data_IF_113761162200
#
_entry.id   IF_113761162200
#
_cell.length_a   1.000
_cell.length_b   1.000
_cell.length_c   1.000
_cell.angle_alpha   90.00
_cell.angle_beta   90.00
_cell.angle_gamma   90.00
#
_symmetry.space_group_name_H-M   'P 1'
#
loop_
_entity.id
_entity.type
_entity.pdbx_description
1 polymer ?
#
# COMPACT_ATOMS: atom_id res chain seq x y z
N UNK A 1 12.20 27.07 -53.21
CA UNK A 1 11.18 26.51 -52.58
C UNK A 1 11.57 24.79 -51.50
N UNK A 2 12.65 24.07 -51.86
CA UNK A 2 12.95 22.97 -51.61
C UNK A 2 13.72 23.57 -49.66
N UNK A 3 14.86 24.34 -49.90
CA UNK A 3 15.50 25.02 -48.89
C UNK A 3 14.56 25.19 -47.87
N UNK A 4 13.31 25.83 -47.93
CA UNK A 4 12.46 26.58 -47.03
C UNK A 4 11.72 25.17 -46.42
N UNK A 5 11.09 24.31 -47.16
CA UNK A 5 10.58 23.35 -46.71
C UNK A 5 11.30 21.89 -45.75
N UNK A 6 12.54 22.11 -46.09
CA UNK A 6 13.68 21.60 -44.99
C UNK A 6 13.88 22.46 -44.05
N UNK A 7 13.82 23.30 -43.64
CA UNK A 7 14.03 24.20 -42.36
C UNK A 7 12.61 24.16 -41.34
N UNK A 8 11.56 24.05 -42.04
CA UNK A 8 10.32 24.18 -41.29
C UNK A 8 10.32 22.28 -41.27
N UNK A 9 10.70 21.84 -41.82
CA UNK A 9 10.44 20.02 -41.27
C UNK A 9 11.54 19.57 -40.03
N UNK A 10 12.75 20.69 -40.12
CA UNK A 10 13.63 20.49 -39.00
C UNK A 10 13.03 21.09 -38.03
N UNK A 11 12.33 22.50 -38.11
CA UNK A 11 11.79 23.41 -36.55
C UNK A 11 10.60 22.43 -36.31
N UNK A 12 9.72 21.63 -36.92
CA UNK A 12 8.46 21.11 -36.47
C UNK A 12 8.92 19.91 -35.88
N UNK A 13 10.09 18.79 -36.08
CA UNK A 13 10.65 17.80 -35.60
C UNK A 13 11.35 18.25 -33.89
N UNK A 14 12.26 19.66 -34.20
CA UNK A 14 12.98 20.19 -33.10
C UNK A 14 11.87 20.56 -31.80
N UNK A 15 10.67 21.12 -31.82
CA UNK A 15 9.86 21.32 -31.83
C UNK A 15 8.90 20.16 -30.74
N UNK A 16 8.50 19.09 -31.77
CA UNK A 16 8.12 17.61 -31.38
C UNK A 16 9.30 17.09 -29.73
N UNK A 17 10.81 16.86 -30.80
CA UNK A 17 11.40 16.50 -29.08
C UNK A 17 11.80 17.32 -28.32
N UNK A 18 11.24 18.61 -28.05
CA UNK A 18 11.40 19.27 -26.89
C UNK A 18 10.27 19.02 -25.92
N UNK A 19 9.26 18.74 -26.90
CA UNK A 19 8.27 18.49 -26.23
C UNK A 19 7.95 17.42 -25.55
N UNK A 20 8.33 16.11 -26.43
CA UNK A 20 8.55 14.63 -25.73
C UNK A 20 9.56 14.53 -24.42
N UNK A 21 10.87 15.17 -24.72
CA UNK A 21 11.18 15.77 -23.55
C UNK A 21 10.99 16.22 -22.32
N UNK A 22 10.18 17.18 -22.67
CA UNK A 22 9.62 17.25 -21.15
C UNK A 22 8.42 16.29 -20.98
N UNK A 23 7.92 16.08 -21.52
CA UNK A 23 6.81 14.80 -21.10
C UNK A 23 7.33 14.17 -20.42
N UNK A 24 8.63 13.87 -20.70
CA UNK A 24 9.30 12.43 -20.27
C UNK A 24 10.00 12.90 -18.66
N UNK A 25 10.56 14.27 -19.04
CA UNK A 25 11.20 14.94 -17.80
C UNK A 25 9.98 14.78 -16.08
N UNK A 26 8.85 15.49 -17.12
CA UNK A 26 7.15 15.29 -16.12
C UNK A 26 7.18 14.09 -15.37
N UNK A 27 7.06 13.05 -16.16
CA UNK A 27 6.95 11.79 -15.84
C UNK A 27 7.64 11.16 -14.95
N UNK A 28 8.92 11.05 -14.86
CA UNK A 28 10.29 11.08 -14.27
C UNK A 28 10.24 11.36 -13.16
N UNK A 29 9.76 12.87 -13.00
CA UNK A 29 9.85 13.69 -11.80
C UNK A 29 8.77 13.23 -10.85
N UNK A 30 7.42 12.92 -11.61
CA UNK A 30 5.88 12.91 -10.98
C UNK A 30 6.40 11.47 -10.34
N UNK A 31 6.97 10.31 -10.84
CA UNK A 31 7.93 8.73 -10.24
C UNK A 31 8.28 9.06 -9.51
N UNK A 32 9.50 10.17 -9.43
CA UNK A 32 10.63 10.26 -8.39
C UNK A 32 10.44 11.23 -7.15
N UNK A 33 9.40 11.75 -7.20
CA UNK A 33 8.63 12.84 -6.31
C UNK A 33 8.64 12.58 -4.83
N UNK A 34 7.78 10.75 -4.61
CA UNK A 34 7.45 10.30 -3.32
C UNK A 34 8.81 9.81 -2.97
N UNK A 35 9.59 10.26 -2.25
CA UNK A 35 11.18 9.91 -2.19
C UNK A 35 11.47 8.67 -1.26
N UNK A 36 10.27 8.90 -0.07
CA UNK A 36 10.55 7.70 1.20
C UNK A 36 9.77 6.49 0.86
N UNK A 37 8.44 6.91 -0.03
CA UNK A 37 7.90 5.62 -0.86
C UNK A 37 9.18 4.97 -1.81
N UNK A 38 9.84 5.41 -2.52
CA UNK A 38 10.44 4.93 -3.19
C UNK A 38 11.91 4.56 -2.72
N UNK A 39 12.23 4.93 -1.92
CA UNK A 39 13.48 4.57 -0.52
C UNK A 39 12.93 3.07 -0.06
N UNK A 40 11.86 3.10 0.50
CA UNK A 40 11.47 1.58 0.79
C UNK A 40 10.99 0.53 -0.54
N UNK A 41 10.66 1.17 -1.53
CA UNK A 41 10.51 0.27 -2.54
C UNK A 41 11.57 -0.35 -2.94
N UNK A 42 12.52 0.15 -3.11
CA UNK A 42 14.15 -0.37 -2.99
C UNK A 42 14.84 -0.90 -2.07
N UNK A 43 14.89 -0.62 -0.71
CA UNK A 43 14.70 -1.41 0.52
C UNK A 43 13.93 -3.10 0.29
N UNK A 44 12.81 -3.05 -0.48
CA UNK A 44 12.20 -4.28 0.04
C UNK A 44 12.94 -5.05 -1.19
N UNK A 45 12.98 -4.45 -2.98
CA UNK A 45 13.72 -5.17 -3.56
C UNK A 45 15.24 -5.78 -3.38
N UNK A 46 15.93 -4.82 -2.69
CA UNK A 46 17.31 -5.11 -2.39
C UNK A 46 17.42 -6.49 -1.34
N UNK A 47 16.18 -6.25 -0.40
CA UNK A 47 16.00 -7.47 0.64
C UNK A 47 15.65 -8.62 0.48
N UNK A 48 14.47 -8.65 -0.70
CA UNK A 48 14.25 -9.64 -1.58
C UNK A 48 15.56 -10.51 -1.79
N UNK A 49 16.31 -9.80 -2.96
CA UNK A 49 17.69 -10.25 -3.46
C UNK A 49 18.60 -10.98 -2.81
N UNK A 50 18.56 -9.83 -1.63
CA UNK A 50 19.51 -10.52 -0.20
C UNK A 50 19.28 -12.01 0.26
N UNK A 51 17.51 -11.61 0.51
CA UNK A 51 16.93 -13.25 1.41
C UNK A 51 17.44 -14.27 0.38
N UNK A 52 16.98 -14.00 -0.78
CA UNK A 52 17.00 -15.44 -1.86
C UNK A 52 18.52 -16.06 -1.80
N UNK A 53 19.88 -15.40 -1.14
CA UNK A 53 20.69 -16.76 -1.01
C UNK A 53 21.10 -16.80 0.34
N UNK A 54 19.88 -16.94 0.88
CA UNK A 54 19.96 -17.39 2.42
C UNK A 54 19.59 -18.77 2.47
N UNK A 55 19.86 -19.54 3.70
CA UNK A 55 19.29 -20.85 4.04
C UNK A 55 17.57 -20.63 4.56
N UNK A 56 17.38 -21.96 4.01
CA UNK A 56 15.62 -21.91 4.98
C UNK A 56 15.53 -21.96 6.33
N UNK A 57 16.45 -21.77 7.17
CA UNK A 57 16.29 -21.60 8.12
C UNK A 57 16.58 -20.74 8.70
N UNK A 58 17.61 -19.78 8.00
CA UNK A 58 18.05 -18.86 8.75
C UNK A 58 16.98 -17.77 7.95
N UNK A 59 16.53 -17.29 7.06
CA UNK A 59 15.07 -17.20 6.27
C UNK A 59 14.16 -17.10 7.35
N UNK A 60 13.82 -17.65 7.77
CA UNK A 60 12.40 -18.55 8.96
C UNK A 60 12.74 -17.95 10.52
N UNK A 61 14.59 -18.08 10.65
CA UNK A 61 14.35 -17.13 12.07
C UNK A 61 14.26 -15.70 11.68
N UNK A 62 14.07 -14.97 11.13
CA UNK A 62 14.59 -13.49 10.52
C UNK A 62 12.27 -12.95 10.47
N UNK A 63 11.80 -13.93 9.94
CA UNK A 63 9.94 -14.06 9.79
C UNK A 63 9.66 -13.82 11.57
N UNK A 64 8.62 -12.72 11.21
CA UNK A 64 7.78 -12.36 12.32
C UNK A 64 7.01 -14.16 12.93
N UNK A 65 7.10 -14.10 14.15
CA UNK A 65 6.08 -15.18 14.96
C UNK A 65 5.53 -14.25 16.64
N UNK A 66 4.52 -15.13 16.95
CA UNK A 66 4.34 -14.27 17.84
C UNK A 66 4.85 -14.69 19.62
N UNK A 67 5.99 -15.34 19.06
CA UNK A 67 6.40 -16.18 20.36
C UNK A 67 8.02 -14.80 20.59
N UNK A 68 8.25 -13.96 19.42
CA UNK A 68 8.97 -12.71 19.50
C UNK A 68 9.08 -11.89 20.61
N UNK A 69 7.29 -11.75 20.57
CA UNK A 69 7.28 -10.55 21.65
C UNK A 69 7.60 -10.87 23.03
N UNK A 70 6.99 -11.97 23.12
CA UNK A 70 6.87 -12.78 24.88
C UNK A 70 8.13 -12.46 25.02
N UNK A 71 9.37 -13.01 24.14
CA UNK A 71 10.82 -12.95 24.39
C UNK A 71 11.84 -11.81 24.49
N UNK A 72 11.03 -10.73 24.08
CA UNK A 72 11.52 -9.56 23.64
C UNK A 72 12.42 -9.45 22.25
N UNK A 73 12.46 -10.27 21.68
CA UNK A 73 13.76 -10.40 20.48
C UNK A 73 12.34 -9.86 19.43
N UNK A 74 12.59 -8.45 19.02
CA UNK A 74 12.11 -7.16 17.88
C UNK A 74 12.41 -7.81 16.68
N UNK A 75 14.04 -8.38 16.39
CA UNK A 75 14.27 -8.34 15.26
C UNK A 75 13.98 -8.93 14.39
N UNK A 76 13.32 -9.85 14.74
CA UNK A 76 12.50 -10.95 13.74
C UNK A 76 11.15 -9.82 12.90
N UNK A 77 10.24 -9.27 14.33
CA UNK A 77 9.45 -8.45 13.72
C UNK A 77 10.22 -7.35 12.68
N UNK A 78 11.36 -6.45 12.79
CA UNK A 78 11.35 -5.39 11.85
C UNK A 78 12.29 -5.92 10.65
N UNK A 79 12.79 -7.53 10.71
CA UNK A 79 12.84 -7.74 9.22
C UNK A 79 11.90 -8.20 8.51
N UNK A 80 11.09 -9.06 9.19
CA UNK A 80 9.83 -9.94 8.20
C UNK A 80 9.08 -8.47 7.54
N UNK A 81 9.07 -7.17 7.85
CA UNK A 81 8.44 -5.86 7.48
C UNK A 81 9.26 -5.80 5.40
N UNK A 82 10.29 -6.49 5.73
CA UNK A 82 10.94 -6.18 4.41
C UNK A 82 11.21 -7.38 3.57
N UNK A 83 10.83 -8.67 4.09
CA UNK A 83 11.27 -10.03 3.60
C UNK A 83 9.80 -10.51 2.77
N UNK A 84 9.84 -11.08 2.01
CA UNK A 84 9.06 -11.50 0.92
C UNK A 84 8.90 -13.00 0.63
N UNK A 85 8.50 -13.62 0.76
CA UNK A 85 8.05 -15.66 0.28
C UNK A 85 7.74 -15.78 -0.91
N UNK A 86 7.65 -14.91 -1.79
CA UNK A 86 7.37 -14.90 -3.33
C UNK A 86 7.50 -13.89 -4.32
N UNK A 87 7.92 -14.20 -5.92
CA UNK A 87 7.48 -12.66 -6.97
C UNK A 87 6.45 -12.18 -6.59
N UNK A 88 5.05 -13.20 -6.80
CA UNK A 88 3.69 -12.10 -6.93
C UNK A 88 3.65 -11.90 -5.48
N UNK A 89 3.95 -12.05 -4.48
CA UNK A 89 3.55 -11.40 -2.58
C UNK A 89 4.80 -10.11 -3.06
N UNK A 90 5.83 -10.05 -3.67
CA UNK A 90 6.80 -8.94 -3.84
C UNK A 90 5.90 -7.60 -4.50
N UNK A 91 5.59 -7.85 -5.73
CA UNK A 91 5.10 -7.12 -6.47
C UNK A 91 3.91 -6.85 -6.32
N UNK A 92 2.86 -7.47 -5.68
CA UNK A 92 1.87 -6.80 -5.12
C UNK A 92 1.86 -5.95 -3.93
N UNK A 93 3.18 -6.35 -2.99
CA UNK A 93 3.12 -5.08 -2.51
C UNK A 93 3.62 -3.63 -2.62
N UNK A 94 4.83 -3.91 -4.14
CA UNK A 94 5.16 -2.70 -4.52
C UNK A 94 4.48 -1.79 -5.07
N UNK A 95 3.16 -2.34 -5.71
CA UNK A 95 2.41 -2.28 -6.29
C UNK A 95 1.71 -1.01 -5.77
N UNK A 96 1.08 -1.55 -4.65
CA UNK A 96 0.52 -1.24 -3.48
C UNK A 96 0.65 0.08 -2.52
N UNK A 97 2.11 -0.24 -2.40
CA UNK A 97 3.16 1.03 -1.77
C UNK A 97 3.46 1.84 -2.32
N UNK A 98 3.29 1.72 -3.92
CA UNK A 98 3.50 2.97 -5.01
C UNK A 98 2.57 3.80 -5.09
N UNK A 99 1.18 3.30 -4.73
CA UNK A 99 -0.09 3.66 -5.26
C UNK A 99 -0.60 4.48 -4.28
N UNK A 100 -0.61 3.77 -3.04
CA UNK A 100 -1.43 4.84 -1.62
C UNK A 100 0.12 5.22 -0.97
N UNK A 101 1.15 4.95 -0.83
CA UNK A 101 2.37 5.77 -0.51
C UNK A 101 2.66 7.05 -0.37
N UNK A 102 2.33 6.78 -2.31
CA UNK A 102 2.47 8.18 -3.00
C UNK A 102 1.02 9.39 -2.51
N UNK A 103 0.31 8.96 -1.97
CA UNK A 103 -0.58 9.81 -1.97
C UNK A 103 -0.31 10.01 -0.62
N UNK A 104 -0.01 9.44 0.33
CA UNK A 104 0.20 10.06 1.50
C UNK A 104 1.34 10.82 1.94
N UNK A 105 2.59 10.23 1.28
CA UNK A 105 3.46 11.17 1.35
C UNK A 105 3.43 12.46 0.59
N UNK A 106 2.82 12.58 -0.47
CA UNK A 106 2.25 13.91 -0.95
C UNK A 106 1.20 14.74 0.09
N UNK A 107 0.41 14.09 0.54
CA UNK A 107 -0.12 14.85 1.84
C UNK A 107 0.02 15.31 2.91
N UNK A 108 0.81 14.26 3.54
CA UNK A 108 2.18 14.01 4.84
C UNK A 108 3.06 14.76 5.11
N UNK A 109 3.82 14.72 3.76
CA UNK A 109 4.84 14.68 4.16
C UNK A 109 6.09 13.15 4.20
N UNK A 110 7.31 13.49 3.90
CA UNK A 110 7.96 11.81 4.05
C UNK A 110 8.42 11.35 5.44
N UNK A 111 8.46 12.39 6.30
CA UNK A 111 8.89 11.83 7.80
C UNK A 111 7.43 11.50 8.35
N UNK A 112 6.11 11.99 8.18
CA UNK A 112 4.84 11.65 8.51
C UNK A 112 4.36 10.32 8.23
N UNK A 113 4.65 9.77 6.69
CA UNK A 113 4.54 8.73 6.11
C UNK A 113 5.20 7.71 6.47
N UNK A 114 6.80 8.22 7.24
CA UNK A 114 7.48 6.84 7.45
C UNK A 114 6.71 6.47 9.17
N UNK A 115 6.49 7.63 9.57
CA UNK A 115 5.83 6.87 11.53
C UNK A 115 4.39 6.40 10.89
N UNK A 116 3.42 6.74 10.03
CA UNK A 116 2.57 6.08 9.33
C UNK A 116 2.60 4.55 9.02
N UNK A 117 3.64 4.85 8.52
CA UNK A 117 3.90 3.26 7.48
C UNK A 117 4.97 2.14 8.79
N UNK A 118 5.84 2.65 9.11
CA UNK A 118 6.09 1.82 10.91
C UNK A 118 5.46 1.64 11.70
N UNK A 119 4.75 2.75 12.02
CA UNK A 119 3.36 2.51 13.39
C UNK A 119 2.43 1.66 12.45
N UNK A 120 2.01 1.47 11.60
CA UNK A 120 1.16 0.55 10.90
C UNK A 120 1.81 -0.64 10.88
N UNK A 121 3.24 -1.13 10.91
CA UNK A 121 3.53 -1.98 10.78
C UNK A 121 3.53 -3.03 12.45
N UNK A 122 3.88 -2.16 13.21
CA UNK A 122 3.98 -2.24 14.44
C UNK A 122 2.54 -2.54 15.30
N UNK A 123 1.76 -2.14 14.93
CA UNK A 123 0.27 -2.51 14.70
C UNK A 123 -0.60 -3.66 14.74
N UNK A 124 0.08 -3.86 13.17
CA UNK A 124 -0.32 -5.41 12.58
C UNK A 124 0.02 -6.16 13.12
N UNK A 125 1.51 -6.52 13.75
CA UNK A 125 2.29 -7.16 14.16
C UNK A 125 1.98 -7.81 15.90
N UNK A 126 1.61 -6.60 16.92
CA UNK A 126 1.21 -6.55 18.01
C UNK A 126 -0.31 -7.29 18.13
N UNK A 127 -1.07 -6.67 17.08
CA UNK A 127 -2.55 -7.30 16.98
C UNK A 127 -2.39 -8.35 16.77
N UNK A 128 -1.86 -9.01 15.76
CA UNK A 128 -1.98 -10.28 14.98
C UNK A 128 -1.38 -11.24 15.53
N UNK A 129 -0.19 -10.97 16.38
CA UNK A 129 0.90 -11.84 17.62
C UNK A 129 0.07 -11.86 18.82
N UNK A 130 -0.39 -10.82 19.45
CA UNK A 130 -1.32 -10.93 20.91
C UNK A 130 -2.59 -11.36 20.90
N UNK A 131 -3.42 -11.08 19.57
CA UNK A 131 -4.33 -11.07 19.95
C UNK A 131 -4.85 -12.40 19.13
N UNK A 132 -4.42 -12.70 18.02
CA UNK A 132 -4.92 -13.74 17.05
C UNK A 132 -3.43 -14.83 17.02
N UNK A 133 -2.18 -15.02 17.54
CA UNK A 133 -1.54 -15.50 17.60
C UNK A 133 -1.01 -16.15 15.85
N UNK A 134 -0.79 -15.07 15.60
CA UNK A 134 -0.18 -15.08 13.79
C UNK A 134 1.14 -14.66 13.61
N UNK A 135 1.56 -15.03 13.10
CA UNK A 135 2.93 -14.68 12.84
C UNK A 135 3.02 -13.78 11.17
N UNK A 136 3.88 -13.71 10.64
CA UNK A 136 3.34 -12.39 9.50
C UNK A 136 4.67 -12.37 8.49
N UNK A 137 4.91 -11.72 7.41
CA UNK A 137 6.02 -11.41 6.72
C UNK A 137 5.71 -10.98 5.55
N UNK A 138 6.26 -9.90 4.84
CA UNK A 138 5.86 -8.90 4.02
C UNK A 138 5.58 -7.43 4.83
N UNK A 139 5.37 -6.29 3.79
CA UNK A 139 5.22 -4.65 3.99
C UNK A 139 3.92 -4.50 4.11
N UNK A 140 2.92 -5.44 3.90
CA UNK A 140 1.56 -5.43 3.18
C UNK A 140 0.42 -4.87 5.34
N UNK A 141 1.03 -4.98 6.24
CA UNK A 141 0.50 -4.62 7.11
C UNK A 141 0.93 -3.29 7.51
N UNK A 142 2.03 -2.67 7.00
CA UNK A 142 2.47 -1.24 6.87
C UNK A 142 1.64 -0.55 5.62
N UNK A 143 1.54 -1.32 4.80
CA UNK A 143 0.68 -0.86 3.67
C UNK A 143 -0.94 -0.86 3.63
N UNK A 144 -1.42 -1.75 4.55
CA UNK A 144 -2.18 -1.57 4.90
C UNK A 144 -2.95 0.20 6.10
N UNK A 145 -1.89 0.31 6.58
CA UNK A 145 -1.98 1.70 7.23
C UNK A 145 -2.09 2.69 6.05
N UNK A 146 -0.98 2.37 5.12
CA UNK A 146 -1.09 3.59 4.12
C UNK A 146 -2.28 3.80 3.24
N UNK A 147 -2.97 2.30 3.13
CA UNK A 147 -4.19 2.31 2.34
C UNK A 147 -5.10 3.12 2.83
N UNK A 148 -5.27 3.31 4.63
CA UNK A 148 -5.78 3.97 5.75
C UNK A 148 -5.95 5.20 5.00
N UNK A 149 -4.51 5.68 5.55
CA UNK A 149 -4.47 7.37 5.35
C UNK A 149 -4.53 8.04 4.40
N UNK A 150 -4.30 7.38 3.39
CA UNK A 150 -4.77 7.66 1.82
C UNK A 150 -6.06 8.19 1.74
N UNK A 151 -6.95 7.12 2.49
CA UNK A 151 -8.74 7.21 2.34
C UNK A 151 -8.67 8.41 3.14
N UNK A 152 -8.59 7.95 4.36
CA UNK A 152 -8.43 9.19 5.60
C UNK A 152 -8.67 10.57 4.67
N UNK A 153 -6.92 10.89 4.26
CA UNK A 153 -6.29 12.36 3.76
C UNK A 153 -7.36 12.52 2.57
N UNK A 154 -7.65 12.26 1.76
CA UNK A 154 -8.16 12.62 0.17
C UNK A 154 -9.18 10.62 -0.30
N UNK A 155 -10.16 10.84 0.26
CA UNK A 155 -10.66 9.59 -0.63
C UNK A 155 -11.34 9.36 -1.68
N UNK A 156 -11.22 11.33 -2.82
CA UNK A 156 -11.69 10.99 -3.67
C UNK A 156 -10.85 11.63 -4.80
N UNK A 157 -9.17 11.73 -4.01
CA UNK A 157 -8.32 11.99 -5.24
C UNK A 157 -8.04 10.49 -6.01
N UNK A 158 -7.98 11.33 -7.31
CA UNK A 158 -7.86 10.46 -8.67
C UNK A 158 -6.53 9.90 -8.80
N UNK A 159 -6.39 8.13 -8.19
CA UNK A 159 -5.29 8.23 -9.03
C UNK A 159 -4.94 7.53 -10.58
N UNK A 160 -4.51 7.50 -11.52
CA UNK A 160 -3.83 6.81 -12.75
C UNK A 160 -2.83 6.06 -12.83
N UNK A 161 -2.46 5.02 -11.49
CA UNK A 161 -1.22 4.24 -11.81
C UNK A 161 -2.42 3.31 -11.90
N UNK A 162 -3.10 2.90 -12.27
CA UNK A 162 -3.55 1.70 -12.76
C UNK A 162 -4.01 1.56 -14.07
N UNK A 163 -2.91 1.38 -15.00
CA UNK A 163 -3.28 1.59 -16.61
C UNK A 163 -3.73 3.30 -17.11
N UNK A 164 -3.43 4.36 -16.20
CA UNK A 164 -3.82 5.75 -16.86
C UNK A 164 -5.33 5.49 -16.48
N UNK A 165 -6.10 5.00 -15.88
CA UNK A 165 -7.35 5.09 -15.26
C UNK A 165 -7.59 6.06 -13.65
N UNK A 166 -8.39 7.00 -13.94
CA UNK A 166 -8.72 7.77 -13.00
C UNK A 166 -9.65 6.81 -12.18
N UNK A 167 -9.09 6.37 -11.23
CA UNK A 167 -10.19 5.48 -10.14
C UNK A 167 -9.72 6.09 -8.82
N UNK A 168 -11.12 6.74 -8.17
CA UNK A 168 -10.92 7.38 -6.78
C UNK A 168 -9.72 6.20 -5.80
N UNK A 169 -9.24 6.99 -4.76
CA UNK A 169 -8.39 6.15 -3.97
C UNK A 169 -9.03 5.58 -3.15
N UNK A 170 -10.59 5.44 -2.77
CA UNK A 170 -11.48 5.44 -1.83
C UNK A 170 -11.77 3.63 -2.68
N UNK A 171 -11.70 3.71 -3.75
CA UNK A 171 -12.41 3.01 -4.45
C UNK A 171 -11.00 1.21 -4.26
N UNK A 172 -9.96 1.72 -4.76
CA UNK A 172 -8.57 0.99 -4.04
C UNK A 172 -8.47 0.40 -2.99
N UNK A 173 -8.75 1.84 -2.36
CA UNK A 173 -8.48 0.64 -0.79
C UNK A 173 -9.73 0.05 -0.26
N UNK A 174 -10.70 0.44 -0.67
CA UNK A 174 -11.77 -0.59 -0.40
C UNK A 174 -11.83 -1.98 -1.03
N UNK A 175 -11.45 -2.19 -2.21
CA UNK A 175 -11.31 -3.39 -2.79
C UNK A 175 -10.13 -4.44 -1.86
N UNK A 176 -8.80 -3.28 -1.85
CA UNK A 176 -8.34 -4.18 -0.68
C UNK A 176 -8.71 -4.97 0.60
N UNK A 177 -9.14 -3.74 1.34
CA UNK A 177 -9.52 -4.13 2.69
C UNK A 177 -11.07 -4.79 2.60
N UNK A 178 -11.53 -4.85 1.62
CA UNK A 178 -12.80 -6.18 1.26
C UNK A 178 -11.84 -7.22 1.32
N UNK A 179 -11.14 -7.50 0.62
CA UNK A 179 -10.40 -9.49 -0.12
C UNK A 179 -10.19 -9.42 1.84
N UNK A 180 -9.76 -8.88 2.42
CA UNK A 180 -9.21 -9.07 3.74
C UNK A 180 -9.89 -9.77 4.56
N UNK A 181 -11.43 -8.87 4.95
CA UNK A 181 -12.51 -9.20 5.17
C UNK A 181 -13.40 -10.33 5.08
N UNK A 182 -13.52 -10.36 3.24
CA UNK A 182 -13.81 -12.06 2.91
C UNK A 182 -12.77 -13.05 3.26
N UNK A 183 -11.32 -12.93 3.35
CA UNK A 183 -10.59 -14.08 3.84
C UNK A 183 -10.88 -14.33 5.55
N UNK A 184 -10.96 -13.52 6.07
CA UNK A 184 -11.66 -13.88 7.44
C UNK A 184 -12.97 -14.56 7.95
N UNK A 185 -13.93 -14.13 6.94
CA UNK A 185 -15.31 -15.22 7.17
C UNK A 185 -15.05 -16.08 5.78
N UNK A 186 -13.93 -16.36 4.93
CA UNK A 186 -13.96 -17.68 4.46
C UNK A 186 -12.62 -17.95 4.21
N UNK A 187 -11.85 -18.80 5.22
CA UNK A 187 -10.25 -18.60 5.43
C UNK A 187 -10.68 -19.69 4.22
N UNK A 188 -9.81 -19.28 3.34
CA UNK A 188 -9.10 -19.80 2.02
C UNK A 188 -7.64 -20.17 2.52
N UNK A 189 -7.41 -21.32 2.30
CA UNK A 189 -6.17 -21.46 3.13
C UNK A 189 -5.02 -20.95 1.98
N UNK A 190 -4.97 -19.85 2.77
CA UNK A 190 -4.04 -18.90 2.09
C UNK A 190 -3.11 -18.09 3.13
N UNK A 191 -1.59 -18.14 3.23
CA UNK A 191 -0.26 -17.49 3.80
C UNK A 191 -0.94 -15.94 4.02
N UNK A 192 -1.99 -15.58 3.87
CA UNK A 192 -2.37 -14.06 3.83
C UNK A 192 -2.57 -13.69 5.45
N UNK A 193 -1.74 -12.99 5.73
CA UNK A 193 -2.17 -12.15 7.18
C UNK A 193 -2.92 -11.18 7.09
N UNK A 194 -4.42 -11.57 6.96
CA UNK A 194 -5.68 -10.73 6.76
C UNK A 194 -6.13 -9.82 8.40
N UNK A 195 -5.94 -10.58 9.25
CA UNK A 195 -5.70 -10.25 10.97
C UNK A 195 -4.92 -8.96 10.88
N UNK A 196 -3.67 -8.91 10.84
CA UNK A 196 -2.66 -7.88 10.43
C UNK A 196 -3.07 -6.82 9.46
N UNK A 197 -3.67 -7.00 8.14
CA UNK A 197 -4.01 -5.83 7.40
C UNK A 197 -5.16 -5.29 8.18
N UNK A 198 -5.87 -5.84 8.62
CA UNK A 198 -7.33 -5.11 9.01
C UNK A 198 -6.79 -4.46 10.60
N UNK A 199 -5.97 -4.65 10.91
CA UNK A 199 -4.95 -3.93 12.06
C UNK A 199 -4.51 -2.84 12.47
N UNK A 200 -3.57 -3.21 11.19
CA UNK A 200 -3.06 -1.72 10.51
C UNK A 200 -3.44 -0.50 9.40
N UNK A 201 -5.01 -1.58 9.82
CA UNK A 201 -5.88 -0.13 8.30
C UNK A 201 -6.89 0.45 9.56
N UNK A 202 -7.26 -0.35 10.68
CA UNK A 202 -8.18 0.22 11.67
C UNK A 202 -7.45 0.98 12.43
N UNK A 203 -6.30 0.85 12.53
CA UNK A 203 -5.37 1.50 14.05
C UNK A 203 -4.79 2.41 13.80
N UNK A 204 -4.55 2.73 11.82
CA UNK A 204 -3.80 4.14 11.66
C UNK A 204 -5.07 5.03 11.29
N UNK A 205 -6.31 4.52 10.78
CA UNK A 205 -7.70 4.99 10.26
C UNK A 205 -7.70 6.00 11.86
N UNK A 206 -8.14 5.04 12.58
CA UNK A 206 -8.49 5.56 13.82
C UNK A 206 -7.75 7.06 14.50
N UNK A 207 -6.07 6.40 14.95
CA UNK A 207 -5.24 7.22 14.86
C UNK A 207 -4.99 8.82 14.22
N UNK A 208 -5.11 8.24 13.01
CA UNK A 208 -5.23 9.65 12.23
C UNK A 208 -6.96 10.45 12.55
N UNK A 209 -7.77 10.08 12.58
CA UNK A 209 -8.55 10.70 13.34
C UNK A 209 -8.41 11.16 14.34
N UNK A 210 -7.52 10.56 15.53
CA UNK A 210 -7.52 11.07 17.26
C UNK A 210 -6.83 12.20 16.74
N UNK A 211 -5.75 12.61 16.39
CA UNK A 211 -4.98 13.19 15.92
C UNK A 211 -5.67 14.63 15.44
N UNK A 212 -6.23 14.41 14.70
CA UNK A 212 -6.40 15.26 13.36
C UNK A 212 -8.25 15.48 13.72
N UNK A 213 -8.76 15.66 15.05
CA UNK A 213 -10.43 15.50 14.82
C UNK A 213 -10.91 17.08 14.38
N UNK A 214 -10.19 18.00 14.45
CA UNK A 214 -10.60 19.65 14.25
C UNK A 214 -10.54 19.60 12.55
N UNK A 215 -9.78 18.70 11.98
CA UNK A 215 -9.90 18.90 10.19
C UNK A 215 -11.17 18.02 9.75
N UNK A 216 -11.72 19.00 8.82
CA UNK A 216 -12.77 18.83 8.68
C UNK A 216 -13.04 17.65 7.19
N UNK A 217 -11.85 17.45 6.33
CA UNK A 217 -11.31 16.24 5.33
C UNK A 217 -11.32 15.26 6.25
N UNK A 218 -9.97 14.91 7.46
CA UNK A 218 -9.72 14.11 8.20
C UNK A 218 -11.10 13.38 8.19
N UNK A 219 -11.94 14.24 9.14
CA UNK A 219 -13.09 13.54 9.63
C UNK A 219 -14.28 12.91 8.55
N UNK A 220 -14.79 13.95 7.53
CA UNK A 220 -15.20 12.90 6.10
C UNK A 220 -14.75 12.02 5.83
N UNK A 221 -13.42 11.52 5.51
CA UNK A 221 -12.71 10.79 4.83
C UNK A 221 -12.53 9.31 6.13
N UNK A 222 -12.28 9.48 7.38
CA UNK A 222 -12.54 8.44 8.44
C UNK A 222 -14.17 8.15 8.41
N UNK A 223 -15.31 8.81 8.19
CA UNK A 223 -16.40 8.09 8.52
C UNK A 223 -16.84 7.71 6.72
N UNK A 224 -15.84 8.25 5.66
CA UNK A 224 -16.19 7.28 4.37
C UNK A 224 -15.90 6.21 4.31
N UNK A 225 -14.73 6.07 5.18
CA UNK A 225 -13.98 4.85 5.45
C UNK A 225 -15.15 3.50 5.91
N UNK A 226 -15.39 4.44 7.01
CA UNK A 226 -16.18 3.21 7.76
C UNK A 226 -17.27 2.79 7.23
N UNK A 227 -18.35 3.89 6.91
CA UNK A 227 -19.34 3.66 5.62
C UNK A 227 -18.92 2.96 4.81
N UNK A 228 -18.05 3.20 4.00
CA UNK A 228 -17.89 1.92 2.97
C UNK A 228 -17.26 0.61 3.65
N UNK A 229 -17.06 0.11 4.69
CA UNK A 229 -16.69 -1.03 4.75
C UNK A 229 -18.11 -1.73 5.59
N UNK A 230 -19.50 -0.67 6.10
CA UNK A 230 -20.09 -1.18 6.88
C UNK A 230 -21.35 -1.45 5.27
N UNK A 231 -21.46 -0.78 4.47
CA UNK A 231 -21.74 -0.90 3.05
C UNK A 231 -21.58 -2.11 2.10
N UNK A 232 -20.07 -2.49 2.09
CA UNK A 232 -19.61 -4.52 2.24
C UNK A 232 -19.96 -5.40 2.98
N UNK A 233 -20.11 -5.09 4.22
CA UNK A 233 -20.49 -6.10 5.09
C UNK A 233 -22.35 -6.19 4.74
N UNK A 234 -22.94 -5.29 4.43
CA UNK A 234 -24.02 -5.33 4.48
C UNK A 234 -24.45 -5.93 2.56
N UNK A 235 -23.84 -5.32 1.67
CA UNK A 235 -23.85 -6.65 0.26
C UNK A 235 -23.18 -7.73 0.48
N UNK A 236 -21.86 -8.03 1.54
CA UNK A 236 -22.13 -9.54 2.01
C UNK A 236 -22.80 -10.43 2.30
N UNK A 237 -23.96 -10.11 3.60
CA UNK A 237 -24.95 -10.20 4.01
C UNK A 237 -25.81 -10.46 3.21
N UNK A 238 -26.68 -9.71 2.54
CA UNK A 238 -27.89 -9.76 2.11
C UNK A 238 -27.41 -10.01 0.65
N UNK A 239 -26.66 -10.27 0.33
CA UNK A 239 -26.41 -10.46 -1.71
C UNK A 239 -25.48 -11.43 -1.42
N UNK A 240 -25.25 -12.64 -0.40
CA UNK A 240 -24.34 -14.23 -0.58
C UNK A 240 -23.91 -14.61 -2.01
N UNK A 241 -24.98 -14.20 -2.96
CA UNK A 241 -24.64 -14.89 -4.03
C UNK A 241 -23.60 -14.01 -5.23
N UNK A 242 -23.75 -12.55 -4.98
CA UNK A 242 -23.17 -11.78 -5.76
C UNK A 242 -21.81 -11.96 -4.81
N UNK A 243 -21.51 -11.64 -3.81
CA UNK A 243 -19.61 -12.05 -2.90
C UNK A 243 -19.32 -13.55 -3.28
N UNK A 244 -20.30 -14.58 -3.90
CA UNK A 244 -19.68 -15.77 -4.04
C UNK A 244 -18.60 -15.60 -5.47
N UNK A 245 -19.23 -14.77 -6.45
CA UNK A 245 -18.82 -14.57 -8.25
C UNK A 245 -17.67 -13.89 -7.88
N UNK A 246 -17.53 -13.22 -6.84
CA UNK A 246 -16.19 -12.05 -6.67
C UNK A 246 -14.43 -12.77 -6.06
N UNK A 247 -15.25 -14.34 -4.79
CA UNK A 247 -14.30 -15.45 -4.24
C UNK A 247 -14.00 -16.52 -5.00
N UNK A 248 -14.92 -16.67 -6.33
CA UNK A 248 -14.34 -17.91 -6.96
C UNK A 248 -13.57 -17.63 -8.40
#
# INVERSE_FOLDING_TARGET
MKRRLIKEKRVVRKTKVESETELIKKVISWILQPKFTILLIILNLAMYFWSSTWSEQYFKSLVFRPEVIYNLNFAPMITSWFLHSSWPHLIGNLIFLFIFGRVVERRFGAVKTAFIYFGAAIISDLIAGLVFQQGGIGASGAIAGLIAAAVVADPFYLNYAVFGIPIPIVILGWVAIFTDILGLIKPIETNIGHTAHLAGFFGISLLIYLLNRKDKKIRQGFFINILTIILGLVIYFLFPNIARRFIT
#
